data_IF_509675013788
#
_entry.id   IF_509675013788
#
_cell.length_a   1.000
_cell.length_b   1.000
_cell.length_c   1.000
_cell.angle_alpha   90.00
_cell.angle_beta   90.00
_cell.angle_gamma   90.00
#
_symmetry.space_group_name_H-M   'P 1'
#
loop_
_entity.id
_entity.type
_entity.pdbx_description
1 polymer ?
#
# COMPACT_ATOMS: atom_id res chain seq x y z
N UNK A 1 19.50 -4.80 2.50
CA UNK A 1 19.07 -4.79 1.14
C UNK A 1 19.69 -2.79 0.94
N UNK A 2 20.23 -3.02 -0.49
CA UNK A 2 20.86 -1.57 -0.88
C UNK A 2 19.64 -0.80 -1.68
N UNK A 3 19.31 0.68 -1.17
CA UNK A 3 18.43 1.19 -1.82
C UNK A 3 18.46 1.15 -3.30
N UNK A 4 17.55 1.12 -4.51
CA UNK A 4 17.52 0.70 -6.10
C UNK A 4 17.88 2.46 -6.41
N UNK A 5 18.88 2.46 -7.14
CA UNK A 5 19.25 3.44 -7.78
C UNK A 5 18.68 4.26 -9.10
N UNK A 6 18.34 5.50 -9.52
CA UNK A 6 17.97 5.71 -10.88
C UNK A 6 18.31 4.44 -12.02
N UNK A 7 17.26 3.97 -12.99
CA UNK A 7 17.32 3.11 -13.71
C UNK A 7 16.86 1.61 -13.33
N UNK A 8 17.28 1.50 -12.13
CA UNK A 8 16.49 0.45 -11.45
C UNK A 8 14.81 0.13 -11.10
N UNK A 9 14.21 1.11 -11.32
CA UNK A 9 13.02 1.18 -11.05
C UNK A 9 12.45 2.41 -11.64
N UNK A 10 11.44 2.00 -12.45
CA UNK A 10 10.21 3.31 -12.99
C UNK A 10 10.20 4.50 -12.89
N UNK A 11 10.54 5.43 -13.63
CA UNK A 11 10.91 7.14 -13.03
C UNK A 11 9.27 7.52 -12.07
N UNK A 12 7.79 7.01 -12.33
CA UNK A 12 7.38 7.20 -11.78
C UNK A 12 7.42 6.81 -10.50
N UNK A 13 8.26 6.12 -9.32
CA UNK A 13 8.49 5.45 -8.23
C UNK A 13 9.60 6.51 -7.56
N UNK A 14 10.26 7.16 -8.33
CA UNK A 14 10.80 8.25 -7.50
C UNK A 14 10.52 9.24 -7.06
N UNK A 15 9.45 9.74 -7.09
CA UNK A 15 8.85 10.66 -6.15
C UNK A 15 8.85 9.82 -4.61
N UNK A 16 7.75 8.62 -4.74
CA UNK A 16 7.91 7.94 -3.34
C UNK A 16 9.04 7.23 -2.61
N UNK A 17 10.45 7.13 -3.47
CA UNK A 17 11.41 6.65 -3.25
C UNK A 17 12.46 7.65 -2.35
N UNK A 18 12.30 8.91 -2.65
CA UNK A 18 12.53 10.15 -1.75
C UNK A 18 11.66 10.83 -0.91
N UNK A 19 11.18 10.06 -0.52
CA UNK A 19 9.76 10.02 0.89
C UNK A 19 10.74 9.12 2.17
N UNK A 20 11.25 8.10 1.76
CA UNK A 20 11.67 7.41 2.59
C UNK A 20 12.66 7.93 3.10
N UNK A 21 13.08 7.93 4.68
CA UNK A 21 14.44 8.37 5.51
C UNK A 21 15.73 7.82 5.33
N UNK A 22 16.57 8.39 5.24
CA UNK A 22 17.90 7.77 5.20
C UNK A 22 18.69 7.03 5.46
N UNK A 23 18.25 6.37 6.90
CA UNK A 23 18.07 4.91 7.18
C UNK A 23 16.67 3.78 7.61
N UNK A 24 17.04 2.73 7.23
CA UNK A 24 16.28 1.93 7.54
C UNK A 24 15.89 0.71 6.61
N UNK A 25 15.84 -0.43 7.01
CA UNK A 25 15.94 -1.74 5.86
C UNK A 25 13.92 -0.78 5.20
N UNK A 26 13.43 -2.16 4.10
CA UNK A 26 11.79 -2.27 4.35
C UNK A 26 10.87 -2.87 5.44
N UNK A 27 11.65 -3.58 5.43
CA UNK A 27 11.34 -4.33 6.84
C UNK A 27 10.79 -3.58 8.26
N UNK A 28 11.99 -2.73 8.12
CA UNK A 28 11.90 -1.95 9.29
C UNK A 28 11.07 -0.65 9.28
N UNK A 29 10.75 -0.54 8.08
CA UNK A 29 9.89 0.63 7.80
C UNK A 29 8.11 0.60 7.50
N UNK A 30 7.97 -0.38 6.87
CA UNK A 30 6.86 -1.62 6.60
C UNK A 30 6.10 -1.51 8.27
N UNK A 31 7.08 -2.47 8.72
CA UNK A 31 6.43 -2.53 10.33
C UNK A 31 6.33 -0.93 11.19
N UNK A 32 7.38 -0.09 10.60
CA UNK A 32 7.25 0.89 11.46
C UNK A 32 5.46 1.57 10.99
N UNK A 33 5.26 1.93 9.70
CA UNK A 33 4.11 2.33 8.85
C UNK A 33 2.54 1.71 9.43
N UNK A 34 3.02 0.14 9.42
CA UNK A 34 1.93 -0.67 9.60
C UNK A 34 1.12 0.01 11.71
N UNK A 35 2.14 -0.15 12.47
CA UNK A 35 1.87 0.70 13.27
C UNK A 35 1.37 1.68 13.58
N UNK A 36 2.11 2.41 12.87
CA UNK A 36 1.38 4.41 12.96
C UNK A 36 0.30 4.08 12.31
N UNK A 37 0.10 3.51 10.77
CA UNK A 37 -1.36 3.16 9.71
C UNK A 37 -2.84 2.70 11.29
N UNK A 38 -1.88 1.75 12.20
CA UNK A 38 -3.01 1.41 13.42
C UNK A 38 -3.41 2.22 14.32
N UNK A 39 -2.35 2.59 14.55
CA UNK A 39 -2.46 3.52 15.97
C UNK A 39 -3.31 4.88 15.18
N UNK A 40 -3.04 5.34 14.24
CA UNK A 40 -4.04 6.28 13.78
C UNK A 40 -5.56 5.66 13.09
N UNK A 41 -6.07 4.91 12.57
CA UNK A 41 -7.04 4.39 12.72
C UNK A 41 -8.02 4.28 13.79
N UNK A 42 -7.45 3.34 14.55
CA UNK A 42 -7.57 3.29 16.00
C UNK A 42 -8.02 4.40 16.89
N UNK A 43 -7.60 5.55 16.51
CA UNK A 43 -7.49 6.98 17.18
C UNK A 43 -8.87 7.91 16.48
N UNK A 44 -9.75 6.99 15.50
CA UNK A 44 -10.77 7.62 15.11
C UNK A 44 -12.09 7.61 15.64
N UNK A 45 -12.79 8.09 15.49
CA UNK A 45 -14.24 7.90 16.11
C UNK A 45 -15.06 6.77 15.03
N UNK A 46 -15.46 5.85 15.55
CA UNK A 46 -16.39 4.60 14.13
C UNK A 46 -17.31 5.15 13.40
N UNK A 47 -17.97 6.82 13.69
CA UNK A 47 -18.25 7.16 12.75
C UNK A 47 -17.78 8.08 11.59
N UNK A 48 -16.20 8.04 11.87
CA UNK A 48 -15.68 8.58 11.10
C UNK A 48 -15.33 7.48 9.56
N UNK A 49 -15.19 5.78 10.09
CA UNK A 49 -15.16 5.40 8.90
C UNK A 49 -16.14 5.50 7.84
N UNK A 50 -17.01 6.68 7.60
CA UNK A 50 -18.19 6.35 7.10
C UNK A 50 -17.82 7.65 6.10
N UNK A 51 -16.91 8.82 6.95
CA UNK A 51 -16.24 10.01 6.00
C UNK A 51 -15.54 9.62 4.63
N UNK A 52 -16.33 10.56 3.83
CA UNK A 52 -15.84 10.62 2.56
C UNK A 52 -15.49 12.70 2.62
N UNK A 53 -14.34 13.01 2.23
CA UNK A 53 -13.63 14.04 1.97
C UNK A 53 -14.42 15.13 1.25
N UNK A 54 -15.37 14.12 -0.34
CA UNK A 54 -15.36 14.87 -1.20
C UNK A 54 -16.46 13.96 -2.19
N UNK A 55 -17.49 13.63 -2.69
CA UNK A 55 -18.74 13.09 -3.54
C UNK A 55 -17.54 12.29 -4.78
N UNK A 56 -17.99 11.05 -4.70
CA UNK A 56 -17.50 10.43 -5.53
C UNK A 56 -15.64 9.51 -4.61
N UNK A 57 -15.37 10.33 -3.70
CA UNK A 57 -13.93 9.75 -3.06
C UNK A 57 -14.72 8.53 -2.07
N UNK A 58 -13.53 7.73 -2.08
CA UNK A 58 -13.61 7.07 -0.66
C UNK A 58 -14.03 7.26 0.47
N UNK A 59 -14.68 6.39 1.11
CA UNK A 59 -15.17 6.57 2.33
C UNK A 59 -13.72 6.14 3.27
N UNK A 60 -13.36 6.61 4.42
CA UNK A 60 -12.34 5.72 5.57
C UNK A 60 -12.41 3.86 5.35
N UNK A 61 -13.59 3.19 5.26
CA UNK A 61 -13.71 2.31 5.46
C UNK A 61 -13.24 1.80 4.36
N UNK A 62 -13.66 2.17 2.93
CA UNK A 62 -13.39 1.56 1.97
C UNK A 62 -11.60 1.69 1.22
N UNK A 63 -11.10 2.96 1.69
CA UNK A 63 -9.72 3.45 1.75
C UNK A 63 -8.71 2.29 2.66
N UNK A 64 -9.40 2.03 3.67
CA UNK A 64 -8.92 0.98 4.63
C UNK A 64 -9.24 -0.50 4.23
N UNK A 65 -9.92 -1.07 3.58
CA UNK A 65 -10.35 -2.47 2.83
C UNK A 65 -9.59 -2.32 1.75
N UNK A 66 -9.17 -1.52 0.85
CA UNK A 66 -8.28 -0.97 -0.55
C UNK A 66 -7.15 -1.38 -0.09
N UNK A 67 -6.20 -0.63 1.49
CA UNK A 67 -5.05 -1.23 1.92
C UNK A 67 -5.03 -2.94 1.89
N UNK A 68 -5.91 -3.53 2.89
CA UNK A 68 -5.75 -4.55 3.12
C UNK A 68 -6.08 -5.22 1.91
N UNK A 69 -6.54 -5.19 0.85
CA UNK A 69 -6.43 -6.17 -0.19
C UNK A 69 -5.05 -6.20 -1.45
N UNK A 70 -4.88 -4.85 -1.02
CA UNK A 70 -3.62 -3.98 -1.51
C UNK A 70 -2.01 -4.85 -0.97
N UNK A 71 -2.06 -4.75 0.23
CA UNK A 71 -1.15 -6.03 1.16
C UNK A 71 -1.45 -7.56 0.00
N UNK A 72 -2.42 -7.94 0.42
CA UNK A 72 -2.39 -9.34 0.09
C UNK A 72 -2.04 -9.62 -1.33
N UNK A 73 -2.19 -8.69 -2.18
CA UNK A 73 -1.86 -8.78 -3.98
C UNK A 73 -0.50 -8.54 -3.59
N UNK A 74 0.34 -7.41 -2.93
CA UNK A 74 2.26 -7.45 -3.06
C UNK A 74 2.45 -8.39 -1.74
N UNK A 75 1.85 -8.78 -1.08
CA UNK A 75 2.48 -10.49 -0.33
C UNK A 75 2.69 -11.48 -1.27
N UNK A 76 1.45 -12.13 -2.44
CA UNK A 76 1.76 -12.76 -3.29
C UNK A 76 2.83 -12.64 -4.18
N UNK A 77 2.87 -11.36 -4.80
CA UNK A 77 3.45 -10.41 -5.91
C UNK A 77 5.36 -10.63 -5.30
N UNK A 78 5.71 -10.38 -3.96
CA UNK A 78 7.10 -10.61 -3.69
C UNK A 78 6.83 -12.36 -3.52
N UNK A 79 5.94 -13.05 -2.87
CA UNK A 79 6.36 -14.64 -2.50
C UNK A 79 6.88 -15.10 -4.03
N UNK A 80 6.08 -14.86 -5.38
CA UNK A 80 6.38 -14.82 -6.98
C UNK A 80 7.87 -14.57 -7.12
N UNK A 81 8.28 -12.99 -7.41
CA UNK A 81 9.46 -12.96 -7.01
C UNK A 81 10.59 -13.63 -6.36
N UNK A 82 10.37 -14.03 -5.20
CA UNK A 82 11.40 -14.43 -4.55
C UNK A 82 11.64 -16.26 -4.77
N UNK A 83 10.39 -16.69 -5.77
CA UNK A 83 10.39 -18.09 -5.92
C UNK A 83 10.47 -17.73 -7.43
N UNK A 84 11.37 -16.72 -7.82
CA UNK A 84 11.63 -16.62 -9.22
C UNK A 84 10.82 -17.14 -11.10
N UNK A 85 9.20 -16.64 -9.99
CA UNK A 85 8.35 -17.06 -11.05
C UNK A 85 8.30 -16.01 -12.15
N UNK A 86 8.22 -16.41 -13.49
CA UNK A 86 8.26 -15.71 -14.43
C UNK A 86 7.04 -15.30 -15.06
N UNK A 87 5.98 -15.59 -14.49
CA UNK A 87 4.73 -15.31 -14.68
C UNK A 87 4.13 -13.75 -14.71
N UNK A 88 3.59 -13.09 -15.90
CA UNK A 88 3.05 -11.94 -15.59
C UNK A 88 2.01 -11.88 -14.27
N UNK A 89 2.04 -10.96 -13.89
CA UNK A 89 1.79 -10.97 -12.50
C UNK A 89 0.32 -9.90 -13.06
N UNK A 90 -0.83 -10.37 -12.88
CA UNK A 90 -2.26 -9.81 -13.17
C UNK A 90 -2.13 -8.39 -12.70
N UNK A 91 -2.33 -7.15 -13.51
CA UNK A 91 -3.59 -6.35 -12.59
C UNK A 91 -4.55 -5.97 -11.91
N UNK A 92 -4.82 -5.66 -10.68
CA UNK A 92 -6.26 -5.74 -10.29
C UNK A 92 -7.04 -4.49 -10.60
N UNK A 93 -8.23 -4.20 -10.34
CA UNK A 93 -9.10 -2.96 -10.58
C UNK A 93 -9.60 -2.52 -9.32
N UNK A 94 -8.85 -1.67 -8.25
CA UNK A 94 -9.26 -1.41 -7.28
C UNK A 94 -10.81 -0.60 -7.10
N UNK A 95 -11.00 0.31 -8.05
CA UNK A 95 -12.59 0.59 -8.40
C UNK A 95 -13.75 -0.07 -7.86
N UNK A 96 -13.33 -1.56 -8.95
CA UNK A 96 -14.72 -2.31 -8.85
C UNK A 96 -14.19 -3.00 -7.48
N UNK A 97 -13.70 -3.47 -6.95
CA UNK A 97 -13.57 -3.91 -5.49
C UNK A 97 -14.08 -2.78 -4.44
N UNK A 98 -14.14 -1.71 -4.73
CA UNK A 98 -14.60 -1.18 -3.44
C UNK A 98 -16.31 -0.56 -3.49
N UNK A 99 -16.46 -1.18 -5.20
CA UNK A 99 -18.21 -1.02 -5.25
C UNK A 99 -19.07 -1.84 -4.29
N UNK A 100 -18.22 -3.06 -3.79
CA UNK A 100 -18.57 -3.91 -2.78
C UNK A 100 -18.30 -3.83 -1.75
N UNK A 101 -17.92 -2.80 -0.51
CA UNK A 101 -17.90 -2.24 0.40
C UNK A 101 -18.59 -1.24 0.83
#
# INVERSE_FOLDING_TARGET
MRRPKKGEYAPFHETYLKLLPPRGTARSLLRKSFRESQQLLLSLPEEMGDHAYESGKWTIKQMLVHLIDSERVFAYRVLSFIRGDRIALPGFNQDIWMEEV
#
